data_IF_015389003887
#
_entry.id   IF_015389003887
#
_cell.length_a   1.000
_cell.length_b   1.000
_cell.length_c   1.000
_cell.angle_alpha   90.00
_cell.angle_beta   90.00
_cell.angle_gamma   90.00
#
_symmetry.space_group_name_H-M   'P 1'
#
loop_
_entity.id
_entity.type
_entity.pdbx_description
1 polymer ?
#
# COMPACT_ATOMS: atom_id res chain seq x y z
N UNK A 1 39.12 37.92 -62.82
CA UNK A 1 40.02 37.19 -62.94
C UNK A 1 41.00 36.77 -61.45
N UNK A 2 40.73 35.52 -61.32
CA UNK A 2 40.90 35.41 -59.91
C UNK A 2 41.76 33.32 -60.61
N UNK A 3 42.94 33.16 -60.28
CA UNK A 3 43.76 32.08 -60.62
C UNK A 3 43.95 31.34 -59.93
N UNK A 4 43.28 29.76 -60.52
CA UNK A 4 43.46 28.53 -59.89
C UNK A 4 44.02 27.76 -58.58
N UNK A 5 43.54 27.18 -57.45
CA UNK A 5 44.56 26.61 -56.42
C UNK A 5 44.14 24.96 -56.93
N UNK A 6 44.97 23.98 -57.29
CA UNK A 6 45.19 22.88 -57.96
C UNK A 6 44.56 21.68 -56.77
N UNK A 7 43.67 21.21 -56.62
CA UNK A 7 43.14 19.75 -56.10
C UNK A 7 44.35 19.01 -56.27
N UNK A 8 44.38 18.26 -54.35
CA UNK A 8 45.70 17.27 -54.18
C UNK A 8 44.63 16.41 -53.41
N UNK A 9 44.53 15.03 -53.44
CA UNK A 9 43.60 13.96 -53.18
C UNK A 9 43.91 13.87 -51.32
N UNK A 10 41.99 13.57 -50.91
CA UNK A 10 42.34 12.63 -49.82
C UNK A 10 42.47 11.19 -49.60
N UNK A 11 43.72 10.88 -48.82
CA UNK A 11 44.07 9.40 -48.20
C UNK A 11 44.87 9.72 -47.42
N UNK A 12 44.33 9.76 -46.18
CA UNK A 12 45.34 8.99 -44.95
C UNK A 12 44.15 9.22 -43.32
N UNK A 13 43.36 8.81 -43.55
CA UNK A 13 42.68 8.25 -42.54
C UNK A 13 42.60 6.72 -41.97
N UNK A 14 42.74 6.08 -41.09
CA UNK A 14 42.81 4.37 -40.89
C UNK A 14 41.78 4.16 -41.13
N UNK A 15 40.93 3.19 -41.69
CA UNK A 15 39.86 2.24 -41.95
C UNK A 15 39.34 1.68 -40.75
N UNK A 16 37.89 1.73 -40.10
CA UNK A 16 37.01 1.28 -39.25
C UNK A 16 36.77 -0.59 -39.53
N UNK A 17 37.76 -1.12 -39.84
CA UNK A 17 37.49 -2.67 -39.67
C UNK A 17 38.26 -3.51 -38.64
N UNK A 18 38.38 -3.06 -37.41
CA UNK A 18 38.57 -3.50 -36.39
C UNK A 18 37.65 -3.85 -35.22
N UNK A 19 36.36 -3.33 -35.21
CA UNK A 19 35.26 -3.22 -34.13
C UNK A 19 34.16 -4.37 -34.79
N UNK A 20 34.38 -4.85 -35.89
CA UNK A 20 33.45 -5.73 -36.60
C UNK A 20 33.68 -7.54 -36.59
N UNK A 21 34.38 -7.70 -35.78
CA UNK A 21 35.21 -9.26 -35.57
C UNK A 21 34.56 -9.55 -34.06
N UNK A 22 34.67 -8.40 -33.00
CA UNK A 22 34.24 -8.73 -31.85
C UNK A 22 32.95 -9.57 -31.61
N UNK A 23 31.85 -8.25 -32.29
CA UNK A 23 30.61 -8.55 -31.87
C UNK A 23 29.43 -9.62 -33.20
N UNK A 24 30.50 -9.97 -33.98
CA UNK A 24 29.99 -11.64 -34.77
C UNK A 24 29.95 -12.57 -33.89
N UNK A 25 30.78 -12.41 -33.17
CA UNK A 25 30.93 -14.10 -32.52
C UNK A 25 30.06 -14.51 -31.02
N UNK A 26 29.10 -13.19 -30.42
CA UNK A 26 28.56 -13.16 -29.65
C UNK A 26 27.25 -13.28 -30.00
N UNK A 27 27.03 -13.20 -31.66
CA UNK A 27 25.43 -13.07 -32.36
C UNK A 27 25.08 -14.32 -32.94
N UNK A 28 26.10 -15.21 -33.04
CA UNK A 28 25.71 -16.73 -33.42
C UNK A 28 25.24 -17.76 -32.53
N UNK A 29 25.39 -17.49 -31.07
CA UNK A 29 24.74 -18.35 -30.18
C UNK A 29 23.11 -17.79 -29.78
N UNK A 30 22.69 -16.98 -30.31
CA UNK A 30 21.12 -16.31 -29.92
C UNK A 30 20.39 -16.34 -31.15
N UNK A 31 20.64 -17.21 -32.31
CA UNK A 31 19.68 -17.40 -33.38
C UNK A 31 19.63 -18.56 -33.51
N UNK A 32 19.70 -19.72 -32.64
CA UNK A 32 18.96 -21.09 -32.98
C UNK A 32 17.48 -21.52 -32.07
N UNK A 33 16.64 -20.16 -31.67
CA UNK A 33 15.25 -20.43 -31.72
C UNK A 33 14.45 -19.96 -32.66
N UNK A 34 14.96 -19.08 -33.73
CA UNK A 34 14.30 -18.14 -34.76
C UNK A 34 14.69 -18.80 -36.14
N UNK A 35 14.79 -19.81 -36.57
CA UNK A 35 14.47 -20.45 -37.99
C UNK A 35 14.31 -21.98 -38.40
N UNK A 36 13.26 -22.40 -38.43
CA UNK A 36 12.73 -23.84 -38.70
C UNK A 36 11.52 -23.69 -39.24
N UNK A 37 11.39 -23.04 -40.59
CA UNK A 37 9.92 -23.79 -41.15
C UNK A 37 9.14 -24.78 -41.41
N UNK A 38 8.22 -24.87 -40.33
CA UNK A 38 7.66 -25.91 -40.04
C UNK A 38 6.40 -26.03 -38.81
N UNK A 39 5.19 -27.33 -39.45
CA UNK A 39 3.76 -26.70 -39.39
C UNK A 39 3.43 -26.21 -37.81
N UNK A 40 2.92 -24.96 -37.86
CA UNK A 40 1.92 -24.48 -36.88
C UNK A 40 1.58 -24.66 -35.35
N UNK A 41 1.27 -26.05 -35.60
CA UNK A 41 1.04 -26.22 -34.48
C UNK A 41 1.98 -26.97 -33.23
N UNK A 42 3.22 -27.02 -33.50
CA UNK A 42 4.02 -27.18 -32.46
C UNK A 42 5.29 -25.15 -31.63
N UNK A 43 4.97 -24.46 -32.65
CA UNK A 43 5.62 -23.41 -32.20
C UNK A 43 5.28 -22.62 -30.76
N UNK A 44 3.51 -23.22 -30.45
CA UNK A 44 3.30 -22.44 -29.33
C UNK A 44 3.34 -23.02 -28.31
N UNK A 45 3.69 -24.11 -28.28
CA UNK A 45 3.74 -25.11 -26.97
C UNK A 45 5.34 -25.29 -26.58
N UNK A 46 6.09 -24.57 -27.41
CA UNK A 46 7.99 -24.17 -27.19
C UNK A 46 7.62 -22.97 -26.39
N UNK A 47 6.91 -22.12 -26.51
CA UNK A 47 7.12 -20.67 -25.95
C UNK A 47 6.84 -20.07 -24.68
N UNK A 48 5.48 -21.07 -25.05
CA UNK A 48 4.66 -21.56 -23.64
C UNK A 48 5.46 -22.26 -22.19
N UNK A 49 6.02 -23.39 -22.85
CA UNK A 49 6.74 -24.18 -21.56
C UNK A 49 8.22 -23.52 -21.35
N UNK A 50 8.62 -22.39 -22.14
CA UNK A 50 9.93 -21.48 -21.85
C UNK A 50 9.12 -20.83 -20.52
N UNK A 51 8.28 -19.93 -21.01
CA UNK A 51 7.52 -19.08 -19.93
C UNK A 51 7.16 -19.53 -18.87
N UNK A 52 6.36 -20.73 -18.39
CA UNK A 52 6.37 -21.23 -17.43
C UNK A 52 7.39 -21.89 -16.59
N UNK A 53 8.65 -22.19 -17.02
CA UNK A 53 10.23 -22.72 -16.39
C UNK A 53 10.43 -21.71 -16.05
N UNK A 54 10.58 -20.23 -16.81
CA UNK A 54 10.88 -19.57 -16.53
C UNK A 54 10.57 -18.56 -15.17
N UNK A 55 8.90 -18.53 -15.08
CA UNK A 55 8.54 -18.06 -13.47
C UNK A 55 8.38 -19.18 -12.54
N UNK A 56 8.33 -20.46 -13.05
CA UNK A 56 8.87 -21.17 -11.90
C UNK A 56 10.16 -21.55 -11.39
N UNK A 57 11.30 -20.81 -12.33
CA UNK A 57 12.49 -20.35 -11.61
C UNK A 57 13.00 -19.13 -11.17
N UNK A 58 11.84 -18.06 -10.86
CA UNK A 58 11.95 -17.00 -9.92
C UNK A 58 10.87 -17.40 -8.81
N UNK A 59 9.91 -18.06 -8.82
CA UNK A 59 9.54 -18.39 -7.61
C UNK A 59 10.29 -19.38 -6.83
N UNK A 60 10.54 -20.20 -7.65
CA UNK A 60 11.48 -21.60 -6.50
C UNK A 60 12.71 -21.34 -5.90
N UNK A 61 13.46 -19.52 -6.35
CA UNK A 61 14.23 -19.35 -4.99
C UNK A 61 14.12 -18.52 -3.90
N UNK A 62 12.52 -17.94 -4.21
CA UNK A 62 11.59 -16.87 -2.72
C UNK A 62 11.56 -18.48 -1.97
N UNK A 63 10.95 -19.68 -2.80
CA UNK A 63 10.36 -20.53 -1.87
C UNK A 63 11.04 -20.98 -1.47
N UNK A 64 12.46 -21.20 -1.59
CA UNK A 64 14.15 -22.17 -0.96
C UNK A 64 14.37 -21.08 -0.24
N UNK A 65 14.64 -20.03 -0.05
CA UNK A 65 14.99 -19.21 0.59
C UNK A 65 14.06 -19.14 1.88
N UNK A 66 12.69 -18.67 2.14
CA UNK A 66 11.69 -19.15 3.13
C UNK A 66 11.74 -20.71 3.41
N UNK A 67 11.22 -21.23 2.92
CA UNK A 67 11.65 -22.59 3.36
C UNK A 67 12.68 -23.33 4.05
N UNK A 68 13.79 -23.08 3.42
CA UNK A 68 15.02 -23.14 3.86
C UNK A 68 15.85 -22.70 5.33
N UNK A 69 15.28 -21.15 5.20
CA UNK A 69 15.49 -20.37 6.57
C UNK A 69 14.51 -20.88 7.40
N UNK A 70 13.01 -21.31 6.89
CA UNK A 70 12.12 -21.70 8.37
C UNK A 70 12.24 -22.91 8.70
N UNK A 71 13.35 -23.97 8.01
CA UNK A 71 13.65 -25.51 8.49
C UNK A 71 15.06 -24.94 8.97
N UNK A 72 15.92 -23.99 8.88
CA UNK A 72 17.24 -23.89 9.71
C UNK A 72 17.24 -23.40 10.82
N UNK A 73 15.70 -22.27 11.22
CA UNK A 73 15.46 -21.50 12.51
C UNK A 73 15.07 -22.80 13.14
N UNK A 74 14.14 -23.88 12.69
CA UNK A 74 13.22 -24.89 13.31
C UNK A 74 14.57 -26.11 13.52
N UNK A 75 15.20 -26.22 12.94
CA UNK A 75 16.33 -26.92 13.20
C UNK A 75 17.29 -26.21 14.32
N UNK A 76 17.79 -25.35 14.20
CA UNK A 76 18.98 -24.89 15.48
C UNK A 76 17.69 -24.76 17.05
N UNK A 77 16.51 -24.50 16.61
CA UNK A 77 15.82 -24.23 17.82
C UNK A 77 15.65 -25.75 18.55
N UNK A 78 15.20 -26.94 17.59
CA UNK A 78 15.65 -28.37 18.31
C UNK A 78 16.91 -28.79 18.77
N UNK A 79 18.08 -28.25 17.97
CA UNK A 79 19.51 -28.78 18.49
C UNK A 79 19.66 -28.12 20.52
N UNK A 80 18.91 -26.66 19.58
CA UNK A 80 19.20 -26.13 20.98
C UNK A 80 18.44 -26.58 22.79
N UNK A 81 17.10 -26.95 21.79
CA UNK A 81 16.62 -27.96 22.95
C UNK A 81 17.04 -28.89 23.40
N UNK A 82 17.55 -29.98 22.62
CA UNK A 82 17.98 -31.60 22.69
C UNK A 82 19.22 -31.21 23.23
N UNK A 83 20.69 -30.00 23.02
CA UNK A 83 21.60 -29.37 23.65
C UNK A 83 20.86 -29.17 25.33
N UNK A 84 20.05 -28.86 25.45
CA UNK A 84 19.54 -27.72 26.76
C UNK A 84 18.93 -28.86 27.25
N UNK A 85 18.57 -30.34 27.10
CA UNK A 85 18.01 -30.95 27.36
C UNK A 85 18.75 -32.92 27.87
N UNK A 86 19.85 -32.37 27.08
CA UNK A 86 21.37 -33.24 26.88
C UNK A 86 21.87 -32.72 27.92
N UNK A 87 22.23 -31.62 28.32
CA UNK A 87 23.14 -30.74 29.34
C UNK A 87 22.33 -30.94 30.81
N UNK A 88 20.91 -30.71 30.67
CA UNK A 88 20.07 -31.10 32.39
C UNK A 88 20.28 -32.09 32.59
N UNK A 89 20.62 -33.35 31.52
CA UNK A 89 20.75 -34.73 31.72
C UNK A 89 22.50 -34.66 32.20
N UNK A 90 23.35 -34.20 31.96
CA UNK A 90 24.52 -34.51 32.34
C UNK A 90 24.85 -33.43 33.56
N UNK A 91 24.28 -32.32 33.68
CA UNK A 91 24.46 -31.47 34.98
C UNK A 91 23.63 -32.07 36.04
N UNK A 92 22.65 -33.25 35.97
CA UNK A 92 22.14 -34.12 37.17
C UNK A 92 22.91 -35.67 37.06
N UNK A 93 23.65 -35.39 36.65
CA UNK A 93 24.42 -36.59 36.75
C UNK A 93 25.66 -36.10 36.98
N UNK A 94 26.54 -34.61 37.22
CA UNK A 94 27.88 -34.16 37.42
C UNK A 94 27.89 -33.11 38.59
N UNK A 95 27.11 -33.16 39.58
CA UNK A 95 27.30 -32.71 40.74
C UNK A 95 28.09 -33.79 41.49
N UNK A 96 29.56 -33.22 41.48
CA UNK A 96 30.78 -33.53 41.99
C UNK A 96 31.74 -33.53 41.00
N UNK A 97 31.75 -31.93 40.46
CA UNK A 97 33.57 -31.45 40.42
C UNK A 97 32.92 -29.60 40.06
N UNK A 98 33.93 -29.20 40.64
CA UNK A 98 34.10 -27.46 40.73
C UNK A 98 35.17 -27.29 39.78
N UNK A 99 34.88 -27.38 38.12
CA UNK A 99 35.44 -26.59 36.72
C UNK A 99 34.16 -25.74 35.92
N UNK A 100 33.50 -25.65 35.88
CA UNK A 100 32.46 -25.01 35.05
C UNK A 100 32.41 -23.29 35.13
N UNK A 101 33.40 -22.55 35.74
CA UNK A 101 33.90 -21.43 36.13
C UNK A 101 33.90 -20.67 34.57
N UNK A 102 35.16 -20.91 33.93
CA UNK A 102 35.67 -20.57 33.02
C UNK A 102 35.19 -20.66 31.32
N UNK A 103 34.69 -21.79 31.06
CA UNK A 103 33.89 -21.71 29.98
C UNK A 103 32.14 -20.88 29.57
N UNK A 104 31.67 -20.98 30.90
CA UNK A 104 30.59 -20.17 31.18
C UNK A 104 30.40 -18.73 31.08
N UNK A 105 32.01 -18.14 31.21
CA UNK A 105 32.15 -16.30 31.40
C UNK A 105 32.51 -16.29 29.63
N UNK A 106 33.18 -16.62 29.07
CA UNK A 106 33.32 -16.90 27.48
C UNK A 106 31.89 -16.85 26.35
N UNK A 107 30.87 -17.75 27.01
CA UNK A 107 29.70 -17.82 26.61
C UNK A 107 29.10 -16.74 27.13
N UNK A 108 29.01 -16.31 28.18
CA UNK A 108 27.94 -15.23 28.79
C UNK A 108 28.51 -13.96 28.20
N UNK A 109 29.85 -13.58 28.00
CA UNK A 109 30.28 -12.46 26.81
C UNK A 109 29.89 -12.25 25.86
N UNK A 110 30.05 -13.03 24.95
CA UNK A 110 29.49 -13.54 23.72
C UNK A 110 27.86 -13.15 23.55
N UNK A 111 27.05 -13.98 24.38
CA UNK A 111 26.11 -13.31 24.31
C UNK A 111 25.38 -12.02 25.10
N UNK A 112 26.00 -11.44 25.68
CA UNK A 112 26.30 -9.93 26.45
C UNK A 112 26.39 -8.87 25.23
N UNK A 113 27.37 -9.06 24.48
CA UNK A 113 27.39 -8.36 23.18
C UNK A 113 26.82 -8.47 21.96
N UNK A 114 26.06 -9.65 22.00
CA UNK A 114 24.78 -9.87 20.89
C UNK A 114 23.76 -9.08 21.60
N UNK A 115 23.69 -9.04 22.86
CA UNK A 115 22.36 -8.69 23.37
C UNK A 115 22.33 -6.72 23.29
N UNK A 116 23.56 -6.54 23.52
CA UNK A 116 23.61 -5.44 23.73
C UNK A 116 23.47 -4.68 21.79
N UNK A 117 24.17 -5.32 21.43
CA UNK A 117 24.38 -5.01 19.65
C UNK A 117 22.67 -5.27 19.70
N UNK A 118 21.99 -5.85 19.53
CA UNK A 118 20.40 -6.32 19.27
C UNK A 118 19.46 -4.81 19.90
N UNK A 119 20.09 -4.80 21.21
CA UNK A 119 19.39 -3.39 21.75
C UNK A 119 19.34 -2.03 21.12
N UNK A 120 20.74 -1.71 20.67
CA UNK A 120 21.08 -1.18 19.91
C UNK A 120 20.48 -0.69 18.25
N UNK A 121 20.01 -1.75 17.84
CA UNK A 121 19.44 -1.92 16.66
C UNK A 121 18.01 -2.03 16.63
N UNK A 122 17.90 -2.04 17.82
CA UNK A 122 16.01 -2.21 18.31
C UNK A 122 16.18 -0.78 19.17
N UNK A 123 16.85 -0.09 19.04
CA UNK A 123 16.58 1.41 19.26
C UNK A 123 16.55 2.18 18.11
N UNK A 124 17.56 1.83 16.84
CA UNK A 124 17.44 2.75 15.58
C UNK A 124 16.07 2.14 15.39
N UNK A 125 16.04 1.11 15.17
CA UNK A 125 14.26 0.49 14.68
C UNK A 125 13.20 1.28 14.96
N UNK A 126 13.50 1.51 16.27
CA UNK A 126 12.06 2.27 17.48
C UNK A 126 12.24 3.59 16.60
N UNK A 127 10.81 4.14 16.84
CA UNK A 127 10.53 5.65 16.29
C UNK A 127 10.89 6.38 17.47
N UNK A 128 11.08 6.13 18.70
CA UNK A 128 11.71 6.91 19.92
C UNK A 128 13.08 7.90 19.76
N UNK A 129 13.77 7.26 18.57
CA UNK A 129 15.08 7.89 18.13
C UNK A 129 14.90 9.02 16.98
N UNK A 130 16.00 10.21 16.74
CA UNK A 130 15.28 10.79 15.86
C UNK A 130 15.78 10.22 14.50
N UNK A 131 16.96 9.52 14.80
CA UNK A 131 17.33 8.27 13.39
C UNK A 131 16.43 7.53 13.17
N UNK A 132 15.55 6.86 14.01
CA UNK A 132 14.67 5.81 13.65
C UNK A 132 13.84 6.24 12.90
N UNK A 133 13.34 7.23 13.42
CA UNK A 133 12.68 8.30 12.58
C UNK A 133 12.82 8.59 11.33
N UNK A 134 13.91 8.89 11.06
CA UNK A 134 14.39 9.33 9.64
C UNK A 134 14.02 7.78 8.95
N UNK A 135 14.81 6.76 9.31
CA UNK A 135 14.82 5.61 8.92
C UNK A 135 13.68 5.20 8.46
N UNK A 136 12.55 5.08 9.43
CA UNK A 136 11.44 4.56 8.83
C UNK A 136 10.66 5.25 7.80
N UNK A 137 10.65 6.97 7.41
CA UNK A 137 10.21 8.03 6.48
C UNK A 137 11.04 7.39 5.72
N UNK A 138 12.40 7.18 5.56
CA UNK A 138 13.26 6.75 3.83
C UNK A 138 12.59 5.56 3.52
N UNK A 139 12.15 4.53 4.76
CA UNK A 139 11.79 2.77 3.92
C UNK A 139 10.60 3.38 3.75
N UNK A 140 9.65 4.04 4.30
CA UNK A 140 8.48 4.47 3.45
C UNK A 140 8.16 4.47 2.22
N UNK A 141 9.67 6.05 1.62
CA UNK A 141 9.55 6.71 0.40
C UNK A 141 9.86 5.87 -0.63
N UNK A 142 10.84 4.81 -0.12
CA UNK A 142 11.55 3.67 -0.99
C UNK A 142 10.49 2.88 -1.29
N UNK A 143 9.38 1.88 -0.35
CA UNK A 143 8.33 1.46 -1.02
C UNK A 143 7.48 1.76 -1.66
N UNK A 144 6.93 2.89 -1.73
CA UNK A 144 6.75 3.68 -2.33
C UNK A 144 6.84 3.89 -3.55
N UNK A 145 8.36 3.94 -3.97
CA UNK A 145 9.22 4.68 -5.06
C UNK A 145 9.16 2.97 -5.67
N UNK A 146 9.75 2.09 -4.83
CA UNK A 146 9.23 0.68 -5.72
C UNK A 146 8.13 -0.34 -6.19
N UNK A 147 6.95 0.33 -5.58
CA UNK A 147 5.42 0.27 -5.91
C UNK A 147 5.50 0.93 -7.15
N UNK A 148 5.71 2.17 -7.20
CA UNK A 148 6.48 2.95 -8.89
C UNK A 148 6.50 2.22 -9.84
N UNK A 149 8.06 2.23 -9.40
CA UNK A 149 8.85 1.28 -10.43
C UNK A 149 7.88 0.15 -10.95
N UNK A 150 7.55 -0.48 -9.87
CA UNK A 150 6.28 -1.86 -10.55
C UNK A 150 5.11 -1.54 -11.14
N UNK A 151 4.26 -0.36 -11.18
CA UNK A 151 3.59 0.37 -12.11
C UNK A 151 4.21 0.78 -13.61
N UNK A 152 5.22 1.46 -13.93
CA UNK A 152 5.72 1.54 -14.68
C UNK A 152 6.57 0.25 -15.19
N UNK A 153 7.04 -0.20 -14.65
CA UNK A 153 7.19 -1.78 -15.38
C UNK A 153 6.41 -2.51 -15.95
N UNK A 154 5.01 -2.48 -15.28
CA UNK A 154 3.33 -2.76 -15.89
C UNK A 154 3.37 -2.14 -17.48
N UNK A 155 3.40 -0.92 -17.26
CA UNK A 155 2.85 -0.14 -18.61
C UNK A 155 3.54 -0.66 -19.94
N UNK A 156 5.82 -0.54 -19.10
CA UNK A 156 6.05 -0.53 -20.56
C UNK A 156 6.29 -1.96 -20.89
N UNK A 157 5.53 -3.08 -20.36
CA UNK A 157 5.23 -4.62 -20.54
C UNK A 157 4.07 -4.50 -21.51
N UNK A 158 3.22 -3.92 -21.93
CA UNK A 158 1.98 -4.23 -22.44
C UNK A 158 2.92 -3.25 -23.70
N UNK A 159 3.09 -2.52 -23.77
CA UNK A 159 3.70 -1.87 -25.30
C UNK A 159 5.01 -2.53 -26.43
N UNK A 160 5.76 -3.27 -25.74
CA UNK A 160 7.15 -4.47 -26.95
C UNK A 160 8.10 -3.42 -27.26
N UNK A 161 9.25 -3.82 -27.06
CA UNK A 161 10.32 -3.99 -27.93
C UNK A 161 11.14 -2.79 -27.63
N UNK A 162 11.61 -1.82 -27.01
CA UNK A 162 12.35 -0.90 -26.99
C UNK A 162 12.41 -0.95 -25.27
N UNK A 163 13.96 -1.32 -25.45
CA UNK A 163 14.61 -1.35 -24.79
C UNK A 163 14.49 -0.10 -23.32
N UNK A 164 14.66 -1.08 -22.22
CA UNK A 164 14.57 -0.80 -20.60
C UNK A 164 14.94 0.28 -20.55
N UNK A 165 14.81 1.60 -19.95
CA UNK A 165 15.85 2.99 -19.95
C UNK A 165 16.35 2.18 -18.18
N UNK A 166 18.04 1.56 -18.59
CA UNK A 166 18.54 1.16 -18.40
C UNK A 166 18.74 1.66 -17.00
N UNK A 167 18.94 3.29 -16.41
CA UNK A 167 18.27 3.67 -15.21
C UNK A 167 17.21 2.96 -14.08
N UNK A 168 16.10 2.86 -14.73
CA UNK A 168 14.97 2.36 -14.10
C UNK A 168 15.45 0.68 -13.32
N UNK A 169 15.90 0.10 -14.16
CA UNK A 169 16.27 -1.57 -13.61
C UNK A 169 17.64 -0.99 -12.63
N UNK A 170 18.54 -0.14 -12.47
CA UNK A 170 19.87 -0.06 -11.75
C UNK A 170 18.84 0.45 -10.68
N UNK A 171 18.11 1.71 -10.27
CA UNK A 171 17.30 2.13 -9.23
C UNK A 171 16.30 1.21 -8.38
N UNK A 172 15.89 -0.28 -9.63
CA UNK A 172 14.86 -1.26 -8.69
C UNK A 172 16.02 -2.04 -8.10
N UNK A 173 17.20 -2.19 -8.73
CA UNK A 173 18.46 -2.98 -7.74
C UNK A 173 18.96 -2.26 -6.26
N UNK A 174 19.27 -1.44 -6.60
CA UNK A 174 20.17 -0.46 -5.76
C UNK A 174 18.27 -0.27 -4.79
N UNK A 175 17.77 0.22 -4.96
CA UNK A 175 16.24 0.02 -3.47
C UNK A 175 16.09 -1.08 -2.97
N UNK A 176 16.42 -2.31 -3.83
CA UNK A 176 15.92 -3.77 -3.51
C UNK A 176 17.45 -4.13 -2.75
N UNK A 177 18.54 -3.68 -3.14
CA UNK A 177 20.22 -3.83 -2.14
C UNK A 177 19.89 -3.46 -0.41
N UNK A 178 19.42 -1.98 -0.73
CA UNK A 178 18.51 -1.15 0.59
C UNK A 178 17.95 -2.02 1.34
N UNK A 179 16.77 -2.82 0.89
CA UNK A 179 15.61 -3.53 1.29
C UNK A 179 16.58 -4.85 1.81
N UNK A 180 17.18 -5.32 1.27
CA UNK A 180 17.87 -6.44 1.89
C UNK A 180 19.22 -6.20 3.34
N UNK A 181 19.37 -5.11 3.32
CA UNK A 181 20.23 -4.59 4.26
C UNK A 181 19.20 -4.47 5.39
N UNK A 182 18.38 -3.33 5.20
CA UNK A 182 16.98 -3.59 6.13
C UNK A 182 16.28 -4.93 6.86
N UNK A 183 16.57 -5.50 5.88
CA UNK A 183 15.53 -6.50 6.11
C UNK A 183 16.78 -7.27 7.27
N UNK A 184 17.91 -7.56 7.27
CA UNK A 184 19.13 -8.10 7.57
C UNK A 184 18.91 -7.39 9.22
N UNK A 185 18.96 -6.08 9.23
CA UNK A 185 19.07 -5.33 10.21
C UNK A 185 17.10 -6.09 11.43
N UNK A 186 16.39 -5.56 10.58
CA UNK A 186 15.29 -5.92 11.22
C UNK A 186 15.31 -7.71 12.10
N UNK A 187 15.87 -8.55 11.42
CA UNK A 187 16.63 -10.36 11.01
C UNK A 187 17.40 -10.17 12.89
N UNK A 188 18.08 -9.12 13.56
CA UNK A 188 19.07 -9.09 14.18
C UNK A 188 18.39 -8.95 15.08
N UNK A 189 17.25 -7.74 15.18
CA UNK A 189 16.83 -6.71 16.00
C UNK A 189 15.92 -7.79 16.54
N UNK A 190 15.12 -8.54 16.22
CA UNK A 190 14.06 -9.42 16.52
C UNK A 190 14.07 -10.30 17.60
N UNK A 191 13.45 -10.34 18.64
CA UNK A 191 13.29 -11.50 20.01
C UNK A 191 13.49 -12.72 19.77
N UNK A 192 12.01 -12.68 18.73
CA UNK A 192 11.30 -13.91 18.35
C UNK A 192 11.47 -14.63 16.92
N UNK A 193 12.92 -15.45 16.23
CA UNK A 193 13.37 -15.12 15.19
C UNK A 193 12.22 -15.92 13.91
N UNK A 194 11.56 -16.78 14.66
CA UNK A 194 10.54 -17.65 13.96
C UNK A 194 9.24 -16.91 14.16
N UNK A 195 8.69 -15.91 14.94
CA UNK A 195 7.73 -15.08 14.63
C UNK A 195 7.83 -13.90 13.79
N UNK A 196 9.09 -13.51 13.66
CA UNK A 196 9.68 -12.26 12.69
C UNK A 196 9.63 -12.62 11.20
N UNK A 197 10.04 -14.24 11.02
CA UNK A 197 9.91 -15.18 9.74
C UNK A 197 8.83 -15.27 9.49
N UNK A 198 7.27 -15.25 10.23
CA UNK A 198 6.25 -15.69 9.78
C UNK A 198 5.52 -14.25 9.58
N UNK A 199 6.16 -13.05 9.82
CA UNK A 199 5.50 -11.60 9.97
C UNK A 199 5.10 -11.17 8.53
N UNK A 200 4.47 -10.63 8.31
CA UNK A 200 3.43 -10.07 6.79
C UNK A 200 4.60 -9.41 6.25
N UNK A 201 5.22 -8.70 6.59
CA UNK A 201 6.53 -7.74 6.06
C UNK A 201 7.44 -8.50 5.87
N UNK A 202 7.79 -9.44 6.58
CA UNK A 202 8.67 -10.29 6.16
C UNK A 202 8.87 -11.25 4.93
N UNK A 203 7.77 -11.78 4.94
CA UNK A 203 7.00 -12.42 4.04
C UNK A 203 7.52 -11.75 2.46
N UNK A 204 6.82 -10.66 2.48
CA UNK A 204 6.44 -9.68 1.51
C UNK A 204 8.44 -9.40 0.99
N UNK A 205 8.92 -9.04 1.77
CA UNK A 205 10.51 -9.36 1.59
C UNK A 205 11.14 -10.50 1.08
N UNK A 206 10.79 -11.60 1.56
CA UNK A 206 10.87 -12.76 0.62
C UNK A 206 10.79 -13.24 -0.61
N UNK A 207 9.29 -12.86 -0.66
CA UNK A 207 9.01 -13.24 -2.15
C UNK A 207 9.18 -12.21 -3.11
N UNK A 208 9.57 -10.66 -2.38
CA UNK A 208 10.16 -9.62 -3.60
C UNK A 208 11.13 -9.42 -3.76
N UNK A 209 12.21 -9.42 -2.76
CA UNK A 209 13.53 -9.28 -2.97
C UNK A 209 14.61 -10.55 -4.11
N UNK A 210 14.47 -11.81 -3.58
CA UNK A 210 15.05 -12.24 -4.48
C UNK A 210 15.24 -13.25 -5.97
N UNK A 211 14.03 -12.49 -6.05
CA UNK A 211 13.47 -12.42 -7.57
C UNK A 211 14.69 -11.55 -8.35
N UNK A 212 14.62 -10.41 -7.69
CA UNK A 212 15.37 -9.18 -8.33
C UNK A 212 16.88 -9.49 -8.04
N UNK A 213 17.17 -10.10 -7.30
CA UNK A 213 19.06 -10.83 -7.61
C UNK A 213 19.45 -12.20 -8.60
N UNK A 214 17.80 -12.78 -8.67
CA UNK A 214 17.78 -13.71 -9.95
C UNK A 214 17.68 -13.34 -11.48
N UNK A 215 17.01 -12.18 -11.50
CA UNK A 215 16.59 -11.47 -12.20
C UNK A 215 18.14 -10.60 -12.90
N UNK A 216 19.06 -9.86 -12.04
CA UNK A 216 20.46 -9.70 -11.89
C UNK A 216 21.30 -10.73 -12.67
N UNK A 217 21.17 -11.68 -12.38
CA UNK A 217 22.37 -13.29 -12.36
C UNK A 217 21.40 -13.58 -13.95
N UNK A 218 20.34 -13.77 -14.00
CA UNK A 218 20.35 -14.07 -15.81
C UNK A 218 19.44 -12.95 -16.51
N UNK A 219 19.88 -11.89 -16.47
CA UNK A 219 19.70 -10.52 -17.39
C UNK A 219 18.50 -10.27 -18.06
N UNK A 220 17.41 -11.19 -17.51
CA UNK A 220 15.69 -10.75 -18.15
C UNK A 220 15.30 -10.82 -16.61
N UNK A 221 14.58 -9.50 -17.08
CA UNK A 221 13.11 -8.92 -16.32
C UNK A 221 11.87 -9.81 -16.31
N UNK A 222 11.44 -10.33 -15.19
CA UNK A 222 10.18 -11.28 -15.39
C UNK A 222 9.56 -10.31 -13.99
N UNK A 223 8.32 -9.97 -14.52
CA UNK A 223 7.12 -9.73 -13.23
C UNK A 223 6.70 -10.12 -11.86
N UNK A 224 6.59 -11.53 -12.19
CA UNK A 224 6.46 -12.51 -11.19
C UNK A 224 5.85 -12.02 -9.97
N UNK A 225 6.10 -12.33 -8.38
CA UNK A 225 5.36 -12.01 -7.42
C UNK A 225 5.66 -10.41 -6.87
N UNK A 226 5.99 -9.27 -8.07
CA UNK A 226 6.66 -7.51 -7.86
C UNK A 226 5.08 -6.95 -7.22
N UNK A 227 3.92 -7.92 -7.53
CA UNK A 227 2.65 -7.11 -7.10
C UNK A 227 2.65 -6.92 -5.42
N UNK A 228 3.41 -7.84 -4.86
CA UNK A 228 3.30 -8.07 -3.33
C UNK A 228 3.52 -7.06 -2.77
N UNK A 229 4.55 -5.84 -3.38
CA UNK A 229 4.95 -5.05 -2.88
C UNK A 229 3.92 -3.75 -2.57
N UNK A 230 2.61 -3.90 -3.04
CA UNK A 230 1.34 -3.19 -2.41
C UNK A 230 0.88 -3.43 -1.37
N UNK A 231 1.52 -4.32 -0.34
CA UNK A 231 1.23 -5.07 0.74
C UNK A 231 1.93 -3.90 1.74
N UNK A 232 3.36 -3.63 1.14
CA UNK A 232 3.80 -2.70 2.35
C UNK A 232 3.16 -1.31 2.92
N UNK A 233 1.99 -0.80 1.94
CA UNK A 233 0.63 0.08 2.03
C UNK A 233 0.47 -0.05 3.35
N UNK A 234 0.17 -1.25 4.03
CA UNK A 234 -0.27 -1.70 5.15
C UNK A 234 0.72 -1.19 6.26
N UNK A 235 2.06 -0.37 6.29
CA UNK A 235 2.67 0.09 7.14
C UNK A 235 2.58 1.46 7.34
N UNK A 236 1.64 2.36 6.55
CA UNK A 236 1.28 3.59 6.08
C UNK A 236 0.94 4.45 7.66
N UNK A 237 -0.36 3.80 7.96
CA UNK A 237 -1.28 4.17 8.98
C UNK A 237 0.19 4.38 10.87
N UNK A 238 0.93 2.97 10.71
CA UNK A 238 1.84 3.30 11.43
C UNK A 238 2.75 4.66 11.28
N UNK A 239 3.71 4.62 10.55
CA UNK A 239 4.19 5.94 10.27
C UNK A 239 3.64 7.47 10.06
N UNK A 240 2.50 7.41 9.53
CA UNK A 240 0.95 8.29 9.86
C UNK A 240 1.20 8.78 11.02
N UNK A 241 1.34 7.58 12.66
CA UNK A 241 0.98 7.93 14.13
C UNK A 241 2.30 8.65 14.31
N UNK A 242 3.68 8.56 13.85
CA UNK A 242 4.75 8.36 14.42
C UNK A 242 4.74 9.97 14.13
N UNK A 243 4.82 10.25 12.68
CA UNK A 243 4.99 11.66 12.34
C UNK A 243 3.59 12.54 12.78
N UNK A 244 3.20 12.25 13.65
CA UNK A 244 1.98 12.80 14.34
C UNK A 244 1.27 13.81 13.53
N UNK A 245 1.01 13.66 12.59
CA UNK A 245 -0.11 13.81 11.01
C UNK A 245 -1.55 13.39 11.69
N UNK A 246 -1.66 12.58 11.95
CA UNK A 246 -2.88 11.93 12.41
C UNK A 246 -3.13 11.99 14.03
N UNK A 247 -4.16 12.96 14.66
CA UNK A 247 -3.94 12.90 15.86
C UNK A 247 -5.56 12.24 16.46
N UNK A 248 -6.45 12.04 15.93
CA UNK A 248 -7.49 11.98 16.43
C UNK A 248 -7.66 10.17 16.30
N UNK A 249 -8.24 9.47 17.17
CA UNK A 249 -8.48 8.26 17.12
C UNK A 249 -9.20 7.87 15.91
N UNK A 250 -10.14 8.17 15.66
CA UNK A 250 -10.50 8.35 14.34
C UNK A 250 -9.86 8.60 13.14
N UNK A 251 -9.32 9.55 13.13
CA UNK A 251 -8.35 9.36 11.74
C UNK A 251 -7.50 8.45 11.70
N UNK A 252 -6.89 7.98 13.09
CA UNK A 252 -6.21 6.35 12.56
C UNK A 252 -6.47 5.23 12.15
N UNK A 253 -7.82 4.99 12.80
CA UNK A 253 -8.79 4.20 12.40
C UNK A 253 -8.76 3.58 10.90
N UNK A 254 -9.50 5.43 10.57
CA UNK A 254 -9.73 5.21 9.05
C UNK A 254 -8.64 5.22 8.22
N UNK A 255 -7.26 5.58 9.04
CA UNK A 255 -5.83 5.57 8.07
C UNK A 255 -5.48 3.89 7.70
N UNK A 256 -6.02 3.41 8.71
CA UNK A 256 -5.58 1.84 9.19
C UNK A 256 -6.54 1.05 7.79
N UNK A 257 -7.52 1.51 7.88
CA UNK A 257 -8.98 1.04 7.54
C UNK A 257 -8.44 0.80 5.45
N UNK A 258 -7.96 2.68 5.12
CA UNK A 258 -7.93 2.90 3.84
C UNK A 258 -6.37 1.92 3.58
N UNK A 259 -5.55 1.98 4.11
CA UNK A 259 -4.37 0.97 3.88
C UNK A 259 -4.68 -0.59 3.61
N UNK A 260 -5.37 -0.46 4.28
CA UNK A 260 -5.78 -2.55 4.22
C UNK A 260 -6.56 -2.34 2.99
N UNK A 261 -7.49 -1.23 2.77
CA UNK A 261 -8.32 -1.61 1.61
C UNK A 261 -7.34 -1.52 0.48
N UNK A 262 -6.55 -0.22 -0.15
CA UNK A 262 -5.67 -0.01 -1.27
C UNK A 262 -4.87 -1.20 -1.15
N UNK A 263 -4.19 -1.57 -0.03
CA UNK A 263 -3.16 -2.67 -0.02
C UNK A 263 -3.75 -4.09 -0.76
N UNK A 264 -5.05 -4.55 -0.06
CA UNK A 264 -5.60 -5.40 -0.83
C UNK A 264 -6.42 -5.29 -2.02
N UNK A 265 -6.68 -4.08 -2.89
CA UNK A 265 -7.19 -3.74 -4.18
C UNK A 265 -6.03 -4.18 -4.90
N UNK A 266 -4.86 -3.56 -4.69
CA UNK A 266 -3.98 -3.48 -5.90
C UNK A 266 -2.92 -4.84 -5.57
N UNK A 267 -2.72 -5.64 -4.54
CA UNK A 267 -2.46 -7.34 -4.57
C UNK A 267 -3.10 -8.33 -5.32
N UNK A 268 -4.64 -8.06 -4.77
CA UNK A 268 -5.50 -9.11 -5.97
C UNK A 268 -5.61 -8.71 -6.76
N UNK A 269 -5.93 -7.36 -7.63
CA UNK A 269 -5.29 -7.31 -9.19
C UNK A 269 -3.84 -7.88 -9.25
N UNK A 270 -3.08 -7.90 -8.89
CA UNK A 270 -1.57 -8.10 -9.46
C UNK A 270 -1.77 -9.82 -9.49
N UNK A 271 -2.50 -10.64 -8.27
CA UNK A 271 -2.50 -11.65 -8.41
C UNK A 271 -3.41 -12.21 -10.05
N UNK A 272 -4.16 -11.98 -9.24
CA UNK A 272 -5.91 -11.88 -11.03
C UNK A 272 -4.62 -11.66 -12.17
N UNK A 273 -3.79 -10.46 -12.31
CA UNK A 273 -2.98 -10.37 -13.88
C UNK A 273 -1.94 -11.56 -13.78
N UNK A 274 -1.73 -12.00 -12.72
CA UNK A 274 -0.62 -12.76 -12.42
C UNK A 274 -1.28 -14.03 -13.59
N UNK A 275 -2.32 -14.57 -12.74
CA UNK A 275 -2.78 -16.03 -12.88
C UNK A 275 -3.17 -15.95 -14.61
N UNK A 276 -4.36 -14.98 -14.86
CA UNK A 276 -4.59 -14.95 -16.18
C UNK A 276 -4.13 -14.77 -17.26
N UNK A 277 -2.95 -14.03 -16.86
CA UNK A 277 -1.87 -13.91 -18.21
C UNK A 277 -0.94 -15.23 -18.50
N UNK A 278 -0.50 -15.61 -17.39
CA UNK A 278 0.09 -17.49 -17.61
C UNK A 278 -0.78 -18.57 -17.83
N UNK A 279 -1.69 -18.27 -17.61
CA UNK A 279 -3.05 -19.50 -17.58
C UNK A 279 -2.91 -20.52 -16.34
N UNK A 280 -3.46 -21.62 -16.79
CA UNK A 280 -3.21 -22.93 -15.92
C UNK A 280 -2.40 -23.68 -16.09
N UNK A 281 -1.49 -24.36 -15.69
CA UNK A 281 -0.28 -25.22 -15.51
C UNK A 281 -0.82 -26.46 -16.85
N UNK A 282 -2.06 -27.17 -15.58
CA UNK A 282 -2.61 -28.01 -16.12
C UNK A 282 -3.73 -28.36 -17.28
N UNK A 283 -3.68 -27.08 -17.88
CA UNK A 283 -4.81 -27.41 -19.24
C UNK A 283 -4.24 -27.16 -20.14
N UNK A 284 -4.08 -28.09 -21.54
CA UNK A 284 -3.78 -27.79 -22.85
C UNK A 284 -4.61 -28.10 -23.98
N UNK A 285 -4.61 -26.33 -24.62
CA UNK A 285 -3.49 -26.01 -24.72
C UNK A 285 -3.73 -24.62 -23.37
N UNK A 286 -2.95 -24.21 -23.19
CA UNK A 286 -2.88 -22.70 -22.11
C UNK A 286 -4.10 -21.95 -22.24
N UNK A 287 -5.51 -21.70 -20.88
CA UNK A 287 -6.39 -20.59 -20.96
C UNK A 287 -5.73 -19.22 -20.73
N UNK A 288 -4.72 -18.95 -21.43
CA UNK A 288 -4.30 -17.24 -20.58
C UNK A 288 -5.09 -16.75 -21.46
N UNK A 289 -5.09 -15.67 -20.86
CA UNK A 289 -5.85 -14.37 -21.38
C UNK A 289 -4.79 -13.17 -21.28
N UNK A 290 -4.54 -12.21 -21.86
CA UNK A 290 -3.68 -11.16 -22.25
C UNK A 290 -4.82 -10.12 -21.44
N UNK A 291 -4.51 -9.75 -20.13
CA UNK A 291 -5.35 -8.83 -19.20
C UNK A 291 -4.55 -7.52 -18.85
N UNK A 292 -4.61 -6.39 -18.95
CA UNK A 292 -3.84 -4.97 -19.02
C UNK A 292 -4.17 -5.17 -16.92
N UNK A 293 -3.43 -4.90 -16.21
CA UNK A 293 -3.10 -4.71 -14.88
C UNK A 293 -4.15 -3.86 -14.36
N UNK A 294 -4.47 -2.54 -15.03
CA UNK A 294 -5.63 -1.40 -14.81
C UNK A 294 -6.94 -2.42 -15.05
N UNK A 295 -6.95 -2.90 -15.78
CA UNK A 295 -8.16 -3.99 -15.89
C UNK A 295 -8.67 -5.07 -15.14
N UNK A 296 -7.43 -5.41 -14.42
CA UNK A 296 -7.67 -6.32 -13.98
C UNK A 296 -7.78 -6.00 -12.01
N UNK A 297 -7.45 -4.03 -11.85
CA UNK A 297 -7.81 -3.26 -10.65
C UNK A 297 -9.39 -2.95 -11.31
N UNK A 298 -9.54 -2.68 -12.12
CA UNK A 298 -10.83 -2.53 -12.25
C UNK A 298 -11.84 -3.94 -12.39
N UNK A 299 -11.59 -4.67 -12.67
CA UNK A 299 -12.29 -6.08 -12.19
C UNK A 299 -11.91 -6.55 -10.76
N UNK A 300 -11.68 -6.26 -9.59
CA UNK A 300 -11.47 -6.31 -8.47
C UNK A 300 -12.42 -5.43 -7.67
N UNK A 301 -12.14 -4.31 -8.46
CA UNK A 301 -13.04 -2.95 -7.28
C UNK A 301 -14.43 -3.22 -7.98
N UNK A 302 -15.00 -3.44 -9.00
CA UNK A 302 -16.48 -4.16 -9.17
C UNK A 302 -17.18 -5.01 -8.59
N UNK A 303 -15.87 -6.01 -8.63
CA UNK A 303 -16.55 -7.46 -7.61
C UNK A 303 -16.50 -6.89 -6.21
N UNK A 304 -15.17 -6.39 -5.92
CA UNK A 304 -15.48 -5.74 -4.17
C UNK A 304 -16.97 -4.89 -3.66
N UNK A 305 -17.06 -3.90 -4.95
CA UNK A 305 -18.44 -2.95 -4.92
C UNK A 305 -20.15 -4.41 -5.04
N UNK A 306 -19.75 -5.20 -5.13
CA UNK A 306 -20.64 -6.06 -5.33
C UNK A 306 -21.49 -5.63 -6.81
N UNK A 307 -21.05 -4.76 -7.67
CA UNK A 307 -21.77 -4.34 -8.83
C UNK A 307 -21.45 -5.44 -10.14
N UNK A 308 -20.78 -5.70 -10.33
CA UNK A 308 -20.41 -7.44 -11.09
C UNK A 308 -21.12 -7.14 -12.81
N UNK A 309 -20.59 -6.21 -13.41
CA UNK A 309 -21.02 -5.89 -15.16
C UNK A 309 -20.98 -7.08 -15.87
N UNK A 310 -19.79 -7.76 -15.67
CA UNK A 310 -19.56 -9.16 -16.95
C UNK A 310 -18.71 -8.83 -17.91
N UNK A 311 -18.00 -7.39 -18.13
CA UNK A 311 -17.49 -7.17 -18.88
C UNK A 311 -15.98 -7.64 -18.89
N UNK A 312 -15.60 -7.53 -17.53
CA UNK A 312 -14.32 -8.76 -18.00
C UNK A 312 -13.98 -9.72 -16.67
N UNK A 313 -13.91 -11.03 -17.09
CA UNK A 313 -13.97 -12.10 -16.18
C UNK A 313 -13.11 -12.91 -16.46
N UNK A 314 -12.94 -13.50 -15.31
CA UNK A 314 -11.54 -14.55 -14.98
C UNK A 314 -11.88 -15.79 -15.68
N UNK A 315 -11.25 -16.44 -16.81
CA UNK A 315 -11.18 -17.62 -17.07
C UNK A 315 -10.49 -18.80 -17.00
N UNK A 316 -9.44 -18.42 -15.43
CA UNK A 316 -9.04 -19.75 -14.96
C UNK A 316 -9.38 -19.85 -13.85
N UNK A 317 -9.32 -21.39 -13.90
CA UNK A 317 -9.39 -21.93 -12.81
C UNK A 317 -9.16 -21.89 -11.40
N UNK A 318 -7.34 -21.26 -11.38
CA UNK A 318 -6.96 -20.51 -10.70
C UNK A 318 -7.44 -19.42 -10.47
N UNK A 319 -8.14 -18.37 -11.15
CA UNK A 319 -8.37 -17.24 -10.96
C UNK A 319 -9.39 -17.38 -10.32
N UNK A 320 -10.51 -18.12 -10.82
CA UNK A 320 -11.71 -18.67 -10.32
C UNK A 320 -12.05 -18.33 -9.33
N UNK A 321 -10.83 -19.80 -8.40
CA UNK A 321 -10.41 -20.08 -7.10
C UNK A 321 -10.23 -18.90 -6.38
N UNK A 322 -9.52 -17.95 -6.77
CA UNK A 322 -9.01 -16.47 -5.99
C UNK A 322 -10.23 -16.10 -5.66
N UNK A 323 -10.63 -15.25 -6.63
CA UNK A 323 -12.30 -14.81 -6.77
C UNK A 323 -13.48 -15.00 -5.58
N UNK A 324 -13.08 -16.38 -6.01
CA UNK A 324 -14.14 -17.16 -4.73
C UNK A 324 -14.01 -16.58 -3.43
N UNK A 325 -12.87 -16.95 -3.02
CA UNK A 325 -12.67 -15.94 -1.99
C UNK A 325 -12.70 -15.34 -1.37
N UNK A 326 -11.80 -14.03 -2.52
CA UNK A 326 -11.81 -12.80 -2.58
C UNK A 326 -13.10 -12.20 -2.35
N UNK A 327 -14.49 -12.44 -3.30
CA UNK A 327 -15.52 -12.08 -2.61
C UNK A 327 -16.30 -11.89 -1.12
N UNK A 328 -15.61 -13.26 -0.19
CA UNK A 328 -15.83 -13.18 1.26
C UNK A 328 -15.29 -12.15 1.82
N UNK A 329 -13.94 -12.08 1.72
CA UNK A 329 -12.97 -11.15 2.58
C UNK A 329 -13.36 -9.71 1.66
N UNK A 330 -13.89 -9.87 0.59
CA UNK A 330 -13.80 -7.68 -0.08
C UNK A 330 -14.94 -7.68 0.11
N UNK A 331 -16.42 -8.40 0.58
CA UNK A 331 -17.21 -7.98 1.32
C UNK A 331 -17.44 -7.46 2.28
N UNK A 332 -16.90 -7.94 3.38
CA UNK A 332 -16.11 -8.00 5.11
C UNK A 332 -15.41 -6.79 4.81
N UNK A 333 -14.11 -6.44 3.90
CA UNK A 333 -13.18 -5.45 4.18
C UNK A 333 -14.65 -4.00 3.23
N UNK A 334 -15.27 -4.24 2.21
CA UNK A 334 -16.46 -3.24 1.79
C UNK A 334 -17.43 -2.72 2.84
N UNK A 335 -17.87 -3.61 3.80
CA UNK A 335 -19.18 -3.40 4.66
C UNK A 335 -18.43 -2.88 5.62
N UNK A 336 -17.29 -2.94 6.55
CA UNK A 336 -16.39 -2.16 7.29
C UNK A 336 -16.05 -0.63 6.97
N UNK A 337 -15.25 -0.44 5.55
CA UNK A 337 -15.31 0.40 4.55
C UNK A 337 -16.04 1.57 4.57
N UNK A 338 -17.78 1.48 4.33
CA UNK A 338 -18.19 2.13 4.01
C UNK A 338 -18.58 3.13 5.34
N UNK A 339 -19.13 2.76 6.39
CA UNK A 339 -19.40 3.05 7.93
C UNK A 339 -18.52 4.27 7.87
N UNK A 340 -17.05 3.78 8.25
CA UNK A 340 -15.79 4.62 8.64
C UNK A 340 -15.82 6.21 7.75
N UNK A 341 -15.95 5.60 6.60
CA UNK A 341 -15.94 7.20 5.49
C UNK A 341 -17.37 7.91 6.00
N UNK A 342 -18.86 7.54 6.40
CA UNK A 342 -19.95 7.97 6.33
C UNK A 342 -19.36 9.02 7.68
N UNK A 343 -18.82 8.64 8.62
CA UNK A 343 -18.82 8.93 9.88
C UNK A 343 -18.03 9.97 10.18
N UNK A 344 -17.35 10.39 9.20
CA UNK A 344 -16.28 11.23 8.90
C UNK A 344 -16.78 12.48 8.04
N UNK A 345 -17.53 11.59 6.73
CA UNK A 345 -18.55 12.71 6.31
C UNK A 345 -19.44 13.80 7.40
N UNK A 346 -20.28 12.52 8.04
CA UNK A 346 -21.19 13.95 9.14
C UNK A 346 -20.63 13.78 9.80
N UNK A 347 -19.34 14.06 10.81
CA UNK A 347 -18.19 14.49 11.78
C UNK A 347 -17.95 16.11 11.03
N UNK A 348 -17.69 16.19 9.82
CA UNK A 348 -17.45 17.09 9.28
C UNK A 348 -18.16 18.00 8.62
N UNK A 349 -19.80 17.53 8.72
CA UNK A 349 -20.78 18.67 7.99
C UNK A 349 -21.55 19.18 9.35
N UNK A 350 -21.32 18.78 10.52
CA UNK A 350 -21.62 19.44 11.73
C UNK A 350 -21.21 20.79 11.65
N UNK A 351 -21.96 21.59 11.66
CA UNK A 351 -22.32 23.28 11.23
C UNK A 351 -20.99 23.68 12.01
N UNK A 352 -19.52 23.90 12.04
CA UNK A 352 -18.82 24.58 12.50
C UNK A 352 -18.50 25.92 11.71
N UNK A 353 -19.19 26.47 11.65
CA UNK A 353 -19.02 27.98 11.16
C UNK A 353 -19.90 28.32 12.88
N UNK A 354 -18.37 29.88 12.81
CA UNK A 354 -18.53 30.45 13.51
C UNK A 354 -19.68 31.74 13.45
N UNK A 355 -20.20 32.32 13.64
CA UNK A 355 -21.15 33.38 13.34
C UNK A 355 -20.16 34.49 12.68
N UNK A 356 -20.45 34.93 11.49
CA UNK A 356 -19.92 36.33 11.09
C UNK A 356 -20.50 37.66 11.44
N UNK A 357 -20.45 38.67 12.34
CA UNK A 357 -21.34 39.08 12.95
C UNK A 357 -21.53 40.33 11.88
N UNK A 358 -22.34 40.55 11.11
CA UNK A 358 -22.85 41.11 10.40
C UNK A 358 -23.06 42.84 11.32
N UNK A 359 -22.36 44.07 10.81
CA UNK A 359 -22.43 45.46 11.35
C UNK A 359 -24.13 45.89 11.09
N UNK A 360 -24.66 46.18 12.09
CA UNK A 360 -25.60 46.63 12.51
C UNK A 360 -27.02 46.14 11.98
N UNK A 361 -26.60 44.59 12.11
CA UNK A 361 -27.98 43.74 13.01
C UNK A 361 -27.68 42.83 14.30
N UNK A 362 -28.81 43.16 14.99
CA UNK A 362 -28.62 42.85 16.47
C UNK A 362 -28.92 41.40 16.60
N UNK A 363 -28.34 40.61 17.20
CA UNK A 363 -28.54 39.25 17.24
C UNK A 363 -28.55 38.87 18.67
N UNK A 364 -29.62 37.51 18.91
CA UNK A 364 -29.56 37.24 20.30
C UNK A 364 -29.26 35.57 20.38
N UNK A 365 -28.69 35.04 21.12
CA UNK A 365 -28.28 33.63 21.84
C UNK A 365 -29.04 32.91 22.67
N UNK A 366 -29.85 32.35 22.64
CA UNK A 366 -30.42 31.09 23.22
C UNK A 366 -29.67 29.99 23.61
N UNK A 367 -29.51 29.91 24.67
CA UNK A 367 -28.90 28.62 25.57
C UNK A 367 -30.41 27.48 26.11
N UNK A 368 -29.65 26.63 26.18
CA UNK A 368 -30.66 25.87 27.39
C UNK A 368 -30.39 24.47 26.65
N UNK A 369 -31.78 23.52 27.46
CA UNK A 369 -32.58 22.53 26.68
C UNK A 369 -33.51 23.38 25.71
N UNK A 370 -32.53 22.60 24.11
CA UNK A 370 -33.39 23.47 23.10
C UNK A 370 -34.40 22.15 22.82
N UNK A 371 -35.37 22.02 23.27
CA UNK A 371 -36.53 20.90 22.95
C UNK A 371 -37.67 21.54 21.75
N UNK A 372 -38.12 20.90 20.87
CA UNK A 372 -39.08 21.77 19.81
C UNK A 372 -39.74 21.95 20.11
N UNK A 373 -40.89 21.88 22.03
CA UNK A 373 -41.42 22.22 22.37
C UNK A 373 -41.13 23.78 22.85
N UNK A 374 -39.75 23.62 23.53
CA UNK A 374 -39.63 25.12 23.80
C UNK A 374 -39.04 25.94 22.61
N UNK A 375 -38.39 25.46 21.84
CA UNK A 375 -38.32 26.59 20.46
C UNK A 375 -40.03 27.16 20.28
N UNK A 376 -40.53 26.08 19.72
CA UNK A 376 -41.78 26.59 19.53
C UNK A 376 -42.69 27.62 20.30
N UNK A 377 -41.96 27.36 21.50
CA UNK A 377 -43.31 28.31 22.43
C UNK A 377 -42.56 29.53 22.72
N UNK A 378 -40.99 29.42 22.31
CA UNK A 378 -40.28 30.80 22.56
C UNK A 378 -40.69 31.97 21.35
N UNK A 379 -40.54 30.94 19.98
CA UNK A 379 -40.89 31.90 18.64
C UNK A 379 -41.93 32.78 18.43
N UNK A 380 -42.90 31.29 19.31
CA UNK A 380 -44.28 32.07 18.84
C UNK A 380 -44.39 33.51 19.92
N UNK A 381 -44.24 33.13 21.40
CA UNK A 381 -44.35 33.98 22.18
C UNK A 381 -43.55 35.50 21.72
N UNK A 382 -41.96 35.17 21.33
CA UNK A 382 -41.08 36.38 21.13
C UNK A 382 -41.87 37.17 19.46
N UNK A 383 -42.24 36.70 18.44
CA UNK A 383 -42.73 36.76 17.26
C UNK A 383 -43.93 37.06 17.34
N UNK A 384 -44.57 37.47 18.47
CA UNK A 384 -46.00 37.59 18.62
C UNK A 384 -45.83 39.18 19.46
N UNK A 385 -44.60 39.28 20.03
CA UNK A 385 -44.76 40.17 21.05
C UNK A 385 -43.98 41.92 20.30
N UNK A 386 -43.10 41.27 19.23
CA UNK A 386 -42.84 42.67 18.25
C UNK A 386 -43.82 43.15 17.09
N UNK A 387 -44.02 43.76 17.20
CA UNK A 387 -44.45 45.32 16.70
C UNK A 387 -43.28 45.86 15.97
N UNK A 388 -42.46 45.92 16.08
CA UNK A 388 -41.49 46.77 15.94
C UNK A 388 -40.55 46.26 14.37
N UNK A 389 -40.10 47.33 14.06
CA UNK A 389 -39.06 47.04 12.96
C UNK A 389 -37.83 46.73 13.41
N UNK A 390 -37.10 45.75 13.75
CA UNK A 390 -35.97 45.36 14.07
C UNK A 390 -35.50 44.28 13.88
N UNK A 391 -34.81 44.23 12.59
CA UNK A 391 -34.63 43.05 12.44
C UNK A 391 -33.34 41.79 13.52
N UNK A 392 -33.69 41.49 14.10
CA UNK A 392 -32.63 40.32 14.94
C UNK A 392 -32.65 39.07 14.57
N UNK A 393 -31.49 38.73 14.63
CA UNK A 393 -30.86 37.24 14.04
C UNK A 393 -30.97 36.23 15.77
N UNK A 394 -31.98 35.18 15.86
CA UNK A 394 -31.81 34.51 17.11
C UNK A 394 -31.22 32.75 16.37
N UNK A 395 -30.30 32.70 17.71
CA UNK A 395 -29.29 32.06 17.04
C UNK A 395 -29.55 31.10 18.41
N UNK A 396 -29.78 29.52 17.87
CA UNK A 396 -29.63 28.80 18.88
C UNK A 396 -28.78 28.11 19.30
N UNK A 397 -28.30 27.55 20.70
CA UNK A 397 -27.15 27.09 21.13
C UNK A 397 -27.35 25.90 21.72
N UNK A 398 -27.31 24.57 20.58
CA UNK A 398 -27.32 22.93 21.23
C UNK A 398 -26.19 21.86 20.84
N UNK A 399 -25.73 21.44 21.78
CA UNK A 399 -24.96 20.11 22.41
C UNK A 399 -25.11 19.35 21.10
N UNK A 400 -26.24 18.50 20.64
CA UNK A 400 -27.09 17.79 19.71
C UNK A 400 -27.76 18.12 18.51
N UNK A 401 -27.63 18.17 17.60
CA UNK A 401 -28.51 18.41 16.47
C UNK A 401 -29.25 17.62 15.99
N UNK A 402 -30.89 17.81 16.21
CA UNK A 402 -32.03 17.24 15.30
C UNK A 402 -32.43 18.02 13.99
N UNK A 403 -31.99 16.87 13.05
CA UNK A 403 -32.83 16.98 11.92
C UNK A 403 -34.13 17.08 11.99
N UNK A 404 -35.35 16.80 12.62
CA UNK A 404 -36.28 17.20 13.15
C UNK A 404 -36.77 18.14 13.20
N UNK A 405 -35.92 19.44 14.28
CA UNK A 405 -36.12 20.58 14.44
C UNK A 405 -35.66 21.33 13.43
N UNK A 406 -34.67 21.18 12.42
CA UNK A 406 -34.45 21.85 11.25
C UNK A 406 -35.57 21.77 10.30
N UNK A 407 -36.42 20.56 9.90
CA UNK A 407 -37.21 20.96 9.09
C UNK A 407 -38.76 21.49 9.37
N UNK A 408 -39.15 21.26 11.04
CA UNK A 408 -40.21 21.89 11.50
C UNK A 408 -39.84 23.06 11.54
N UNK A 409 -38.87 23.65 11.85
CA UNK A 409 -38.51 25.22 11.73
C UNK A 409 -38.83 26.28 10.32
N UNK A 410 -38.32 24.86 9.47
CA UNK A 410 -38.95 25.73 8.24
C UNK A 410 -40.08 25.65 7.61
N UNK A 411 -40.45 24.68 8.25
CA UNK A 411 -41.69 24.40 7.84
C UNK A 411 -43.20 25.50 9.10
N UNK A 412 -42.59 26.32 9.90
CA UNK A 412 -43.26 27.13 10.88
C UNK A 412 -42.91 28.09 10.58
N UNK A 413 -41.40 28.33 9.85
CA UNK A 413 -41.24 29.89 8.97
C UNK A 413 -42.08 30.15 8.09
N UNK A 414 -42.25 29.13 7.23
CA UNK A 414 -42.93 29.02 5.77
C UNK A 414 -44.58 29.20 6.60
N UNK A 415 -44.89 28.44 7.20
CA UNK A 415 -46.66 28.84 7.87
C UNK A 415 -46.87 29.92 8.26
N UNK A 416 -45.70 30.81 9.13
CA UNK A 416 -46.03 32.25 9.08
C UNK A 416 -45.45 33.39 8.23
N UNK A 417 -45.89 32.77 7.05
CA UNK A 417 -45.50 33.45 5.72
C UNK A 417 -44.34 34.45 5.85
N UNK A 418 -43.12 33.96 6.35
CA UNK A 418 -41.92 34.27 6.46
C UNK A 418 -40.69 34.33 5.83
N UNK A 419 -41.12 32.71 5.15
CA UNK A 419 -39.62 31.92 4.92
C UNK A 419 -39.63 32.05 2.95
N UNK A 420 -38.83 33.00 2.34
CA UNK A 420 -38.20 33.24 1.25
C UNK A 420 -37.17 33.52 1.02
N UNK A 421 -36.20 32.88 0.65
CA UNK A 421 -34.79 33.49 0.03
C UNK A 421 -35.45 34.70 -1.31
N UNK A 422 -35.20 35.66 -1.22
CA UNK A 422 -34.85 36.87 -1.75
C UNK A 422 -36.13 36.86 -3.15
N UNK A 423 -36.84 38.57 -2.93
CA UNK A 423 -36.63 38.92 -4.11
C UNK A 423 -36.95 40.60 -3.43
N UNK A 424 -36.01 41.39 -4.04
CA UNK A 424 -36.16 43.03 -4.52
C UNK A 424 -36.95 43.93 -3.51
N UNK A 425 -37.60 44.00 -2.81
CA UNK A 425 -38.01 44.87 -1.45
C UNK A 425 -37.99 44.52 -0.02
N UNK A 426 -36.88 44.75 0.37
CA UNK A 426 -36.29 45.24 1.44
C UNK A 426 -37.09 45.10 2.76
N UNK A 427 -37.68 43.85 3.32
CA UNK A 427 -38.63 43.87 4.39
C UNK A 427 -37.99 42.31 4.53
N UNK A 428 -37.21 41.62 5.25
CA UNK A 428 -36.99 40.42 5.87
C UNK A 428 -37.61 41.25 7.42
N UNK A 429 -38.09 40.48 7.96
CA UNK A 429 -38.17 40.69 9.36
C UNK A 429 -37.62 39.55 10.50
N UNK A 430 -37.53 38.55 10.16
CA UNK A 430 -36.38 38.07 11.44
C UNK A 430 -35.74 36.88 10.10
N UNK A 431 -34.11 36.52 10.70
CA UNK A 431 -33.13 35.60 10.16
C UNK A 431 -32.82 34.68 11.43
N UNK A 432 -33.39 32.88 11.22
CA UNK A 432 -33.19 31.78 12.49
C UNK A 432 -31.49 31.50 11.91
N UNK A 433 -30.35 31.84 12.02
CA UNK A 433 -29.36 31.08 11.96
C UNK A 433 -29.03 30.11 13.42
N UNK A 434 -28.06 28.90 12.79
CA UNK A 434 -27.85 28.03 14.04
C UNK A 434 -26.81 28.19 14.17
N UNK A 435 -25.64 28.24 14.89
CA UNK A 435 -24.58 27.69 15.90
C UNK A 435 -24.15 26.73 16.40
N UNK A 436 -23.34 25.65 15.71
CA UNK A 436 -23.26 24.39 16.44
C UNK A 436 -21.27 24.57 16.38
N UNK A 437 -21.14 24.74 17.96
CA UNK A 437 -19.80 24.76 18.32
C UNK A 437 -19.53 23.11 19.40
N UNK A 438 -19.21 22.27 18.54
CA UNK A 438 -18.49 21.41 19.98
C UNK A 438 -17.51 21.54 20.80
N UNK A 439 -17.90 21.44 22.26
CA UNK A 439 -16.72 21.78 23.33
C UNK A 439 -15.97 20.23 22.97
N UNK A 440 -14.69 20.52 23.63
CA UNK A 440 -13.77 19.02 23.16
C UNK A 440 -14.29 17.93 23.52
#
# INVERSE_FOLDING_TARGET
MGTSIQKLPLSLWPSPELSLTLGSLQHHKSSLCSRRSGPEHNMAESDLTCALRFQLAFISPSLFVFLGGLFTILALRSIRCIYRFILKQIWRKKVKNKDARWSHKRKQRSVYYIRIFSTQMQMMLSAQTSMGRVLMILVFLLNIGTLIIYFIDLTEAEQFQFSFPYRVIYVDKFFNAFFVFYFGLRFVAADDKLRFWLELNSLVDFFTIPPVFVSALLRKNCLGLRFLRALRLLDLPRILQILRITKDDYSIKLSKLFAVFISTWLTAAGFVHLVENNGDPWVQPVNSQPITYFRCMYLIMVTMSTVGYGDIVVQTALGRAFIFFFIIGGLVLFANFIPEVLEIVQSRKSYKSSYEVMSGKNYIVVCGNVTLKSVTTFLQDFLLQDEGNVCTEILFWESKYSYFLEFFLLDFLISQGKGGRSDIKGRQRYVVDYLMIKTN
#
